data_IF_343243208430
#
_entry.id   IF_343243208430
#
_cell.length_a   1.000
_cell.length_b   1.000
_cell.length_c   1.000
_cell.angle_alpha   90.00
_cell.angle_beta   90.00
_cell.angle_gamma   90.00
#
_symmetry.space_group_name_H-M   'P 1'
#
loop_
_entity.id
_entity.type
_entity.pdbx_description
1 polymer ?
#
# COMPACT_ATOMS: atom_id res chain seq x y z
N UNK A 1 9.03 67.28 -19.87
CA UNK A 1 9.52 66.66 -19.36
C UNK A 1 9.30 65.19 -19.21
N UNK A 2 9.63 64.20 -19.35
CA UNK A 2 9.42 63.00 -19.83
C UNK A 2 9.28 62.34 -18.14
N UNK A 3 8.31 61.34 -17.89
CA UNK A 3 7.40 60.57 -17.02
C UNK A 3 7.90 58.59 -17.04
N UNK A 4 8.54 58.81 -17.01
CA UNK A 4 9.06 56.99 -17.35
C UNK A 4 8.19 55.96 -16.23
N UNK A 5 6.98 55.63 -16.13
CA UNK A 5 6.12 54.88 -15.58
C UNK A 5 6.40 53.34 -15.56
N UNK A 6 7.50 52.81 -15.63
CA UNK A 6 8.04 51.61 -15.69
C UNK A 6 7.23 50.67 -14.25
N UNK A 7 6.11 50.74 -14.38
CA UNK A 7 5.59 49.98 -13.47
C UNK A 7 6.01 48.22 -13.78
N UNK A 8 6.34 47.90 -12.89
CA UNK A 8 7.06 46.80 -12.33
C UNK A 8 5.34 45.52 -12.59
N UNK A 9 4.97 44.67 -13.31
CA UNK A 9 4.27 44.05 -13.30
C UNK A 9 4.82 42.31 -13.08
N UNK A 10 5.39 42.57 -11.58
CA UNK A 10 6.02 40.97 -11.34
C UNK A 10 4.48 40.16 -11.10
N UNK A 11 4.08 39.10 -12.37
CA UNK A 11 3.16 38.45 -12.17
C UNK A 11 3.72 37.23 -11.34
N UNK A 12 3.06 36.92 -9.99
CA UNK A 12 3.62 35.92 -9.53
C UNK A 12 2.97 34.72 -9.57
N UNK A 13 3.69 34.01 -10.42
CA UNK A 13 3.67 32.11 -10.67
C UNK A 13 3.75 31.81 -9.85
N UNK A 14 3.19 31.68 -8.57
CA UNK A 14 3.41 30.32 -7.76
C UNK A 14 2.21 29.07 -8.47
N UNK A 15 3.10 28.52 -9.63
CA UNK A 15 2.20 27.18 -10.03
C UNK A 15 3.05 26.21 -9.39
N UNK A 16 2.07 25.98 -8.44
CA UNK A 16 1.86 24.30 -8.14
C UNK A 16 2.96 23.16 -8.54
N UNK A 17 3.85 23.37 -7.89
CA UNK A 17 4.96 22.14 -8.17
C UNK A 17 3.85 20.80 -7.01
N UNK A 18 2.43 20.79 -7.44
CA UNK A 18 2.26 19.44 -6.72
C UNK A 18 2.62 18.41 -7.21
N UNK A 19 4.10 18.22 -6.11
CA UNK A 19 4.93 16.64 -6.67
C UNK A 19 3.84 15.75 -6.45
N UNK A 20 3.95 14.89 -7.68
CA UNK A 20 2.90 13.67 -7.35
C UNK A 20 3.38 12.18 -6.62
N UNK A 21 3.31 13.11 -4.86
CA UNK A 21 3.00 11.99 -4.07
C UNK A 21 1.74 11.41 -4.47
N UNK A 22 1.62 9.86 -4.62
CA UNK A 22 0.96 9.29 -4.66
C UNK A 22 -0.22 8.92 -3.49
N UNK A 23 -1.88 9.60 -3.53
CA UNK A 23 -2.65 10.35 -2.79
C UNK A 23 -3.50 9.14 -2.08
N UNK A 24 -4.21 9.36 -0.70
CA UNK A 24 -5.28 8.63 -0.33
C UNK A 24 -6.64 9.18 -0.84
N UNK A 25 -7.48 8.67 -1.25
CA UNK A 25 -8.20 9.54 -1.36
C UNK A 25 -9.28 10.12 -0.45
N UNK A 26 -10.19 11.26 -0.59
CA UNK A 26 -10.73 12.03 0.62
C UNK A 26 -11.91 10.28 1.38
N UNK A 27 -11.81 9.87 0.27
CA UNK A 27 -12.92 8.92 0.52
C UNK A 27 -12.80 7.75 1.47
N UNK A 28 -11.84 7.48 0.66
CA UNK A 28 -10.94 6.07 1.69
C UNK A 28 -10.45 6.64 3.22
N UNK A 29 -9.81 8.03 3.26
CA UNK A 29 -9.51 8.50 4.52
C UNK A 29 -11.03 8.28 5.74
N UNK A 30 -12.08 8.76 5.07
CA UNK A 30 -13.14 9.20 5.65
C UNK A 30 -13.98 7.45 5.92
N UNK A 31 -13.80 6.51 5.02
CA UNK A 31 -14.14 5.39 5.32
C UNK A 31 -13.50 4.65 6.28
N UNK A 32 -12.12 4.74 6.24
CA UNK A 32 -10.67 4.41 7.20
C UNK A 32 -11.26 4.96 8.82
N UNK A 33 -11.66 6.46 8.69
CA UNK A 33 -12.15 7.28 10.01
C UNK A 33 -13.23 6.61 10.76
N UNK A 34 -14.12 6.19 9.81
CA UNK A 34 -15.69 5.63 10.06
C UNK A 34 -15.88 4.39 10.33
N UNK A 35 -14.22 3.47 10.20
CA UNK A 35 -14.19 1.63 10.11
C UNK A 35 -14.45 1.59 11.82
N UNK A 36 -15.32 0.75 11.95
CA UNK A 36 -15.20 0.41 13.52
C UNK A 36 -14.09 -0.48 13.57
N UNK A 37 -13.03 0.29 14.41
CA UNK A 37 -11.72 -0.55 15.00
C UNK A 37 -12.05 -2.35 15.19
N UNK A 38 -12.75 -2.60 15.81
CA UNK A 38 -12.76 -4.02 16.35
C UNK A 38 -13.22 -4.97 14.78
N UNK A 39 -13.93 -4.74 13.96
CA UNK A 39 -14.33 -5.13 12.65
C UNK A 39 -13.34 -5.25 11.34
N UNK A 40 -12.32 -4.34 11.67
CA UNK A 40 -10.81 -4.14 10.70
C UNK A 40 -10.13 -5.54 11.13
N UNK A 41 -9.80 -6.07 10.03
CA UNK A 41 -9.54 -6.91 10.69
C UNK A 41 -8.06 -7.14 9.37
N UNK A 42 -7.00 -7.13 9.24
CA UNK A 42 -6.06 -6.60 8.19
C UNK A 42 -5.61 -8.07 7.89
N UNK A 43 -5.67 -9.40 8.51
CA UNK A 43 -5.32 -10.76 7.88
C UNK A 43 -6.51 -10.85 7.14
N UNK A 44 -7.81 -10.27 7.43
CA UNK A 44 -9.20 -10.92 6.73
C UNK A 44 -8.92 -9.90 5.52
N UNK A 45 -8.46 -9.07 5.27
CA UNK A 45 -8.06 -8.28 4.35
C UNK A 45 -7.41 -8.84 2.94
N UNK A 46 -7.93 -8.35 1.97
CA UNK A 46 -7.18 -8.90 0.82
C UNK A 46 -7.07 -7.77 -0.29
N UNK A 47 -5.97 -8.05 -1.02
CA UNK A 47 -4.60 -6.69 -1.17
C UNK A 47 -5.36 -6.65 -2.72
N UNK A 48 -5.14 -5.98 -2.85
CA UNK A 48 -5.30 -5.83 -4.58
C UNK A 48 -4.51 -4.32 -5.72
N UNK A 49 -4.01 -4.67 -6.59
CA UNK A 49 -2.84 -3.71 -7.19
C UNK A 49 -3.47 -3.69 -8.65
N UNK A 50 -3.90 -2.24 -9.43
CA UNK A 50 -3.70 -2.29 -10.83
C UNK A 50 -2.17 -1.35 -11.34
N UNK A 51 -1.95 -2.65 -12.00
CA UNK A 51 -0.18 -2.44 -12.62
C UNK A 51 -0.33 -2.16 -14.03
N UNK A 52 0.78 -1.58 -14.54
CA UNK A 52 0.78 -2.04 -16.02
C UNK A 52 1.34 -3.03 -16.64
N UNK A 53 0.58 -3.44 -17.75
CA UNK A 53 0.82 -5.38 -18.44
C UNK A 53 2.12 -5.71 -18.49
N UNK A 54 3.16 -4.90 -17.92
CA UNK A 54 4.90 -5.02 -18.13
C UNK A 54 5.64 -5.34 -16.49
N UNK A 55 4.62 -4.80 -15.53
CA UNK A 55 4.67 -5.17 -14.32
C UNK A 55 4.32 -6.14 -13.65
N UNK A 56 4.99 -6.76 -12.89
CA UNK A 56 4.37 -7.95 -12.05
C UNK A 56 4.82 -7.48 -10.38
N UNK A 57 4.21 -8.41 -9.50
CA UNK A 57 4.48 -8.63 -8.30
C UNK A 57 5.35 -9.44 -7.97
N UNK A 58 6.51 -9.18 -7.41
CA UNK A 58 7.90 -10.27 -6.88
C UNK A 58 7.36 -11.42 -6.37
N UNK A 59 8.21 -12.11 -7.24
CA UNK A 59 8.36 -13.45 -6.76
C UNK A 59 8.11 -13.52 -5.04
N UNK A 60 7.49 -14.19 -3.97
CA UNK A 60 7.54 -14.61 -2.95
C UNK A 60 6.80 -13.36 -1.95
N UNK A 61 6.28 -12.11 -2.84
CA UNK A 61 5.16 -11.49 -2.53
C UNK A 61 3.86 -11.33 -2.68
N UNK A 62 3.15 -10.47 -2.32
CA UNK A 62 3.02 -9.62 -1.03
C UNK A 62 3.24 -10.57 0.11
N UNK A 63 4.07 -10.51 1.21
CA UNK A 63 3.80 -10.82 2.34
C UNK A 63 3.38 -9.81 3.24
N UNK A 64 2.88 -10.33 4.33
CA UNK A 64 2.42 -9.62 5.95
C UNK A 64 3.05 -10.05 6.94
N UNK A 65 3.54 -9.41 7.14
CA UNK A 65 4.66 -9.18 8.38
C UNK A 65 4.23 -9.04 9.82
N UNK A 66 3.54 -9.78 10.77
CA UNK A 66 3.31 -9.44 12.04
C UNK A 66 4.37 -9.21 13.44
N UNK A 67 4.07 -8.67 14.03
CA UNK A 67 5.49 -8.40 15.16
C UNK A 67 4.52 -8.44 16.21
N UNK A 68 5.02 -8.95 17.62
CA UNK A 68 4.81 -8.71 18.98
C UNK A 68 5.93 -8.72 19.99
N UNK A 69 6.29 -7.64 20.13
CA UNK A 69 6.82 -7.64 21.93
C UNK A 69 6.26 -8.14 23.10
N UNK A 70 6.79 -8.14 24.55
CA UNK A 70 6.07 -8.29 25.55
C UNK A 70 7.02 -7.72 26.41
N UNK A 71 6.80 -6.17 27.08
CA UNK A 71 8.01 -5.72 27.85
C UNK A 71 9.26 -4.77 26.77
N UNK A 72 10.24 -4.84 27.18
CA UNK A 72 11.60 -4.83 27.14
C UNK A 72 12.32 -6.07 26.13
N UNK A 73 12.04 -7.47 25.93
CA UNK A 73 12.33 -8.16 25.58
C UNK A 73 11.63 -8.18 23.98
N UNK A 74 12.49 -8.45 22.85
CA UNK A 74 12.61 -8.25 21.68
C UNK A 74 12.07 -9.64 20.64
N UNK A 75 11.18 -9.78 19.83
CA UNK A 75 10.17 -9.79 19.86
C UNK A 75 9.82 -11.23 20.12
N UNK A 76 8.60 -11.58 21.26
CA UNK A 76 8.02 -12.84 21.20
C UNK A 76 7.19 -13.68 20.22
N UNK A 77 6.56 -12.97 19.57
CA UNK A 77 6.30 -13.45 18.14
C UNK A 77 6.66 -12.50 16.56
N UNK A 78 7.54 -12.81 15.89
CA UNK A 78 7.80 -12.20 14.45
C UNK A 78 7.44 -13.43 13.65
N UNK A 79 6.29 -13.15 12.77
CA UNK A 79 5.72 -14.35 11.83
C UNK A 79 5.99 -13.51 10.46
N UNK A 80 6.23 -14.20 9.09
CA UNK A 80 5.67 -13.64 7.71
C UNK A 80 4.45 -14.37 7.30
N UNK A 81 3.54 -13.96 6.86
CA UNK A 81 2.83 -14.76 5.84
C UNK A 81 2.82 -14.04 4.35
N UNK A 82 3.28 -15.04 3.44
CA UNK A 82 3.37 -14.98 1.96
C UNK A 82 1.64 -15.12 1.56
N UNK A 83 1.03 -13.88 0.91
CA UNK A 83 -0.32 -14.23 0.22
C UNK A 83 -0.52 -14.95 -0.69
N UNK A 84 -1.23 -15.34 -0.78
CA UNK A 84 -2.35 -16.38 -2.26
C UNK A 84 -2.86 -15.44 -3.27
N UNK A 85 -2.14 -15.39 -4.88
CA UNK A 85 -3.06 -14.92 -5.62
C UNK A 85 -4.32 -15.49 -5.95
N UNK A 86 -5.20 -14.30 -6.01
CA UNK A 86 -7.08 -14.49 -5.98
C UNK A 86 -6.98 -14.71 -7.37
N UNK A 87 -7.27 -16.45 -7.97
CA UNK A 87 -7.59 -16.85 -9.40
C UNK A 87 -8.31 -16.19 -9.74
N UNK A 88 -8.87 -15.60 -10.97
CA UNK A 88 -9.86 -15.13 -11.91
C UNK A 88 -11.28 -15.75 -11.67
N UNK A 89 -12.24 -15.77 -11.76
CA UNK A 89 -12.93 -14.58 -11.86
C UNK A 89 -12.98 -13.35 -10.75
N UNK A 90 -12.31 -12.28 -10.54
CA UNK A 90 -12.64 -11.15 -9.72
C UNK A 90 -14.01 -10.51 -9.82
N UNK A 91 -14.90 -10.97 -8.57
CA UNK A 91 -16.46 -10.80 -9.01
C UNK A 91 -16.37 -9.45 -7.80
N UNK A 92 -15.63 -8.79 -7.69
CA UNK A 92 -15.34 -7.19 -7.20
C UNK A 92 -15.98 -6.10 -8.23
N UNK A 93 -17.18 -5.71 -8.14
CA UNK A 93 -17.64 -4.58 -9.03
C UNK A 93 -16.97 -3.25 -9.05
N UNK A 94 -15.97 -2.93 -7.99
CA UNK A 94 -15.47 -1.63 -7.59
C UNK A 94 -13.71 -2.27 -8.66
N UNK A 95 -13.26 -3.56 -7.89
CA UNK A 95 -12.44 -3.60 -8.71
C UNK A 95 -12.37 -4.01 -10.78
N UNK A 96 -14.19 -4.03 -10.50
CA UNK A 96 -14.13 -4.29 -12.26
C UNK A 96 -14.21 -2.70 -12.88
N UNK A 97 -14.53 -2.14 -12.37
CA UNK A 97 -14.72 -0.53 -12.84
C UNK A 97 -13.17 0.07 -12.86
N UNK A 98 -12.15 -0.20 -12.02
CA UNK A 98 -10.58 0.44 -12.53
C UNK A 98 -10.18 -0.53 -13.68
N UNK A 99 -10.68 -1.52 -14.26
CA UNK A 99 -10.17 -1.99 -15.44
C UNK A 99 -9.64 -0.34 -16.40
N UNK A 100 -8.80 -0.79 -17.00
CA UNK A 100 -8.26 0.07 -17.67
C UNK A 100 -7.18 -0.37 -19.39
N UNK A 101 -7.14 0.35 -19.87
CA UNK A 101 -5.98 -0.52 -21.45
C UNK A 101 -4.61 0.01 -20.76
N UNK A 102 -3.99 -0.84 -21.12
CA UNK A 102 -2.33 -1.35 -20.87
C UNK A 102 -1.84 -1.60 -19.67
N UNK A 103 -3.08 -1.70 -19.03
CA UNK A 103 -3.25 -2.26 -17.43
C UNK A 103 -4.16 -3.66 -16.88
N UNK A 104 -3.58 -4.30 -16.03
CA UNK A 104 -3.90 -5.19 -15.29
C UNK A 104 -4.30 -5.05 -13.89
N UNK A 105 -4.81 -6.12 -13.10
CA UNK A 105 -5.32 -6.05 -11.93
C UNK A 105 -4.92 -7.54 -11.19
N UNK A 106 -4.22 -7.31 -10.25
CA UNK A 106 -3.93 -8.52 -9.35
C UNK A 106 -4.33 -8.35 -8.29
N UNK A 107 -4.58 -9.70 -7.57
CA UNK A 107 -5.38 -9.87 -6.01
C UNK A 107 -4.82 -10.82 -5.60
N UNK A 108 -4.58 -10.41 -4.15
CA UNK A 108 -4.03 -11.61 -3.45
C UNK A 108 -4.49 -11.47 -1.78
N UNK A 109 -5.02 -12.89 -1.41
CA UNK A 109 -5.30 -13.10 0.10
C UNK A 109 -4.46 -14.03 0.94
N UNK A 110 -4.89 -13.94 2.30
CA UNK A 110 -4.21 -15.07 3.07
C UNK A 110 -4.75 -16.65 2.80
N UNK A 111 -4.27 -17.58 2.80
CA UNK A 111 -3.93 -18.75 2.59
C UNK A 111 -5.23 -18.96 3.64
N UNK A 112 -5.77 -20.08 3.28
CA UNK A 112 -6.70 -20.54 4.78
C UNK A 112 -6.10 -21.13 5.63
N UNK A 113 -4.83 -21.71 5.78
CA UNK A 113 -4.07 -22.28 6.66
C UNK A 113 -3.73 -20.85 7.72
N UNK A 114 -3.05 -20.00 6.69
CA UNK A 114 -2.39 -18.76 7.51
C UNK A 114 -3.58 -17.58 8.14
N UNK A 115 -4.75 -17.69 7.76
CA UNK A 115 -5.54 -16.74 7.86
C UNK A 115 -6.12 -17.60 9.71
N UNK A 116 -5.93 -19.09 9.70
CA UNK A 116 -6.61 -19.41 11.35
C UNK A 116 -5.54 -18.59 12.39
N UNK A 117 -4.08 -18.80 11.88
CA UNK A 117 -2.78 -18.57 12.45
C UNK A 117 -2.97 -16.65 12.60
N UNK A 118 -2.72 -16.12 11.67
CA UNK A 118 -3.08 -14.77 11.63
C UNK A 118 -4.14 -13.83 12.36
N UNK A 119 -5.40 -14.76 12.11
CA UNK A 119 -6.05 -14.00 13.47
C UNK A 119 -6.43 -14.18 14.62
N UNK A 120 -5.70 -15.34 14.82
CA UNK A 120 -4.91 -15.44 16.63
C UNK A 120 -4.31 -14.72 17.08
N UNK A 121 -3.00 -14.21 16.26
CA UNK A 121 -1.89 -12.82 16.50
C UNK A 121 -2.72 -11.92 16.63
N UNK A 122 -3.62 -11.54 15.72
CA UNK A 122 -4.65 -10.43 15.38
C UNK A 122 -5.10 -9.73 16.70
N UNK A 123 -5.86 -11.10 17.52
CA UNK A 123 -6.96 -11.28 18.84
C UNK A 123 -6.02 -10.65 19.95
N UNK A 124 -4.57 -10.99 19.72
CA UNK A 124 -3.54 -11.25 20.94
C UNK A 124 -3.01 -9.70 20.77
N UNK A 125 -2.52 -9.03 19.69
CA UNK A 125 -2.59 -7.72 19.31
C UNK A 125 -3.67 -7.25 20.30
N UNK A 126 -5.23 -7.21 19.40
CA UNK A 126 -6.24 -6.13 20.01
C UNK A 126 -6.04 -6.42 21.39
N UNK A 127 -5.93 -7.47 21.91
CA UNK A 127 -6.25 -7.81 23.49
C UNK A 127 -5.30 -6.79 23.96
N UNK A 128 -3.80 -6.88 23.87
CA UNK A 128 -2.55 -5.93 24.58
C UNK A 128 -3.32 -4.73 24.12
N UNK A 129 -3.65 -3.55 22.80
CA UNK A 129 -4.21 -2.17 22.69
C UNK A 129 -5.02 -2.31 23.83
N UNK A 130 -6.11 -2.89 23.98
CA UNK A 130 -7.05 -3.19 25.33
C UNK A 130 -6.47 -2.88 26.64
N UNK A 131 -5.83 -3.31 26.45
CA UNK A 131 -4.94 -3.74 28.36
C UNK A 131 -4.17 -2.25 28.69
N UNK A 132 -3.89 -1.25 27.57
CA UNK A 132 -3.02 -0.50 26.73
C UNK A 132 -2.95 0.57 28.70
N UNK A 133 -3.29 0.76 29.63
CA UNK A 133 -3.16 1.45 31.17
C UNK A 133 -2.23 0.52 31.64
N UNK A 134 -1.20 0.01 31.52
CA UNK A 134 0.23 -0.55 32.12
C UNK A 134 1.30 -0.97 30.71
N UNK A 135 1.82 0.81 30.54
CA UNK A 135 3.29 0.28 29.91
C UNK A 135 4.03 -0.62 30.04
N UNK A 136 4.02 -1.78 30.82
CA UNK A 136 4.34 -3.12 30.99
C UNK A 136 3.88 -4.11 30.01
N UNK A 137 3.27 -4.01 29.12
CA UNK A 137 2.53 -5.39 28.44
C UNK A 137 3.16 -5.55 27.32
N UNK A 138 3.87 -4.70 26.56
CA UNK A 138 4.50 -5.31 25.05
C UNK A 138 3.93 -4.35 24.04
N UNK A 139 4.01 -4.32 22.67
CA UNK A 139 3.80 -3.62 21.46
C UNK A 139 2.88 -4.95 20.59
N UNK A 140 2.38 -4.57 19.52
CA UNK A 140 2.03 -5.44 18.45
C UNK A 140 1.80 -4.15 17.07
N UNK A 141 2.14 -4.83 16.12
CA UNK A 141 1.95 -4.62 14.92
C UNK A 141 1.90 -5.60 13.79
N UNK A 142 0.89 -4.98 12.29
CA UNK A 142 0.87 -5.93 11.23
C UNK A 142 1.50 -4.93 9.87
N UNK A 143 2.43 -5.12 9.04
CA UNK A 143 2.56 -4.54 8.05
C UNK A 143 2.62 -5.44 6.66
N UNK A 144 2.80 -4.70 5.79
CA UNK A 144 2.03 -5.27 4.51
C UNK A 144 3.70 -4.91 3.36
N UNK A 145 4.26 -5.74 3.05
CA UNK A 145 5.28 -5.67 2.26
C UNK A 145 4.43 -6.40 1.10
N UNK A 146 5.09 -5.68 -0.21
CA UNK A 146 5.16 -5.79 -1.29
C UNK A 146 6.39 -5.42 -2.38
N UNK A 147 7.02 -5.97 -3.22
CA UNK A 147 7.53 -5.34 -4.19
C UNK A 147 7.15 -5.89 -5.72
N UNK A 148 7.69 -5.20 -6.96
CA UNK A 148 7.13 -5.05 -8.28
C UNK A 148 8.75 -5.48 -9.00
N UNK A 149 8.47 -6.65 -10.43
CA UNK A 149 9.18 -6.28 -10.64
C UNK A 149 8.73 -6.19 -12.16
N UNK A 150 9.83 -6.35 -13.25
CA UNK A 150 9.22 -5.93 -14.93
C UNK A 150 9.40 -7.37 -15.76
N UNK A 151 8.71 -7.60 -16.72
CA UNK A 151 8.93 -8.89 -17.16
C UNK A 151 9.54 -8.26 -18.93
N UNK A 152 9.98 -7.26 -18.99
CA UNK A 152 10.52 -6.51 -19.95
C UNK A 152 11.97 -4.95 -19.81
N UNK A 153 12.71 -5.01 -20.72
CA UNK A 153 13.86 -3.59 -20.33
C UNK A 153 13.03 -2.48 -20.39
N UNK A 154 12.22 -1.96 -20.08
CA UNK A 154 11.57 -0.54 -20.44
C UNK A 154 11.97 0.26 -19.17
N UNK A 155 12.72 1.40 -19.94
CA UNK A 155 12.82 3.17 -18.93
C UNK A 155 11.03 3.06 -19.06
N UNK A 156 10.72 3.14 -17.91
CA UNK A 156 9.57 3.80 -17.58
C UNK A 156 9.01 5.25 -17.40
N UNK A 157 8.32 5.71 -17.98
CA UNK A 157 7.48 7.30 -17.84
C UNK A 157 6.59 6.71 -17.29
N UNK A 158 5.94 5.49 -16.91
CA UNK A 158 3.95 5.95 -16.23
C UNK A 158 4.57 4.41 -15.47
N UNK A 159 5.39 5.12 -14.08
CA UNK A 159 5.61 3.98 -13.11
C UNK A 159 4.17 4.28 -12.07
N UNK A 160 3.31 4.65 -12.56
CA UNK A 160 1.73 4.79 -11.09
C UNK A 160 1.16 3.47 -11.09
N UNK A 161 0.83 3.09 -9.86
CA UNK A 161 0.03 1.97 -9.35
C UNK A 161 -1.34 2.73 -8.57
N UNK A 162 -2.11 1.41 -8.57
CA UNK A 162 -2.97 1.90 -7.78
C UNK A 162 -3.48 0.85 -6.54
N UNK A 163 -3.48 1.07 -5.47
CA UNK A 163 -3.43 0.17 -4.65
C UNK A 163 -5.00 -0.44 -4.16
N UNK A 164 -5.59 -1.14 -3.89
CA UNK A 164 -6.85 -1.38 -3.03
C UNK A 164 -7.08 -2.54 -2.15
N UNK A 165 -7.67 -2.15 -1.23
CA UNK A 165 -7.75 -3.02 -0.11
C UNK A 165 -9.17 -3.39 0.37
N UNK A 166 -9.47 -4.68 1.00
CA UNK A 166 -10.71 -4.90 1.30
C UNK A 166 -10.73 -5.09 2.44
N UNK A 167 -11.08 -4.89 3.45
CA UNK A 167 -10.90 -5.27 5.27
C UNK A 167 -11.48 -5.85 5.83
N UNK A 168 -13.00 -5.93 5.02
CA UNK A 168 -14.58 -6.57 5.62
C UNK A 168 -14.71 -7.52 4.34
N UNK A 169 -14.77 -8.65 4.80
CA UNK A 169 -15.75 -9.64 3.76
C UNK A 169 -16.55 -9.40 3.42
N UNK A 170 -18.04 -8.50 4.01
CA UNK A 170 -19.33 -7.91 3.38
C UNK A 170 -18.92 -6.69 2.56
N UNK A 171 -17.93 -6.13 2.72
CA UNK A 171 -17.73 -4.95 1.84
C UNK A 171 -17.14 -5.53 0.56
N UNK A 172 -16.90 -4.39 -0.54
CA UNK A 172 -16.44 -4.48 -1.49
C UNK A 172 -14.88 -3.52 -1.01
N UNK A 173 -14.22 -3.84 -2.63
CA UNK A 173 -12.76 -2.84 -2.18
C UNK A 173 -12.89 -1.50 -2.27
N UNK A 174 -12.12 -0.97 -1.93
CA UNK A 174 -11.68 0.20 -2.29
C UNK A 174 -10.34 0.72 -2.45
N UNK A 175 -9.92 1.71 -2.70
CA UNK A 175 -8.92 2.50 -2.91
C UNK A 175 -7.97 2.90 -2.19
N UNK A 176 -7.04 2.23 -1.20
CA UNK A 176 -6.16 2.86 -0.66
C UNK A 176 -4.87 3.84 -1.17
N UNK A 177 -4.46 3.48 -2.00
CA UNK A 177 -3.65 4.50 -2.35
C UNK A 177 -3.96 4.65 -4.16
N UNK A 178 -4.09 5.96 -4.65
CA UNK A 178 -4.09 6.13 -6.01
C UNK A 178 -2.81 6.98 -6.78
N UNK A 179 -2.41 6.82 -7.80
CA UNK A 179 -1.68 7.38 -8.83
C UNK A 179 0.08 7.49 -8.26
N UNK A 180 -0.21 6.13 -7.23
CA UNK A 180 1.35 6.09 -6.59
C UNK A 180 2.58 6.08 -7.85
N UNK A 181 3.87 6.72 -7.53
CA UNK A 181 4.72 6.62 -8.41
C UNK A 181 5.72 5.66 -7.94
N UNK A 182 6.09 4.31 -8.48
CA UNK A 182 6.72 3.66 -7.49
C UNK A 182 7.84 3.56 -7.46
N UNK A 183 8.42 4.33 -8.57
CA UNK A 183 10.10 4.66 -8.14
C UNK A 183 10.70 5.28 -6.58
N UNK A 184 8.98 6.60 -6.71
CA UNK A 184 9.58 7.70 -5.44
C UNK A 184 9.53 6.72 -4.21
N UNK A 185 8.22 5.72 -4.52
CA UNK A 185 7.63 4.91 -3.18
C UNK A 185 8.81 3.86 -2.76
N UNK A 186 9.82 3.17 -3.71
CA UNK A 186 10.69 2.38 -3.49
C UNK A 186 11.89 2.89 -2.91
N UNK A 187 12.37 4.47 -3.66
CA UNK A 187 13.05 5.20 -2.91
C UNK A 187 13.42 5.75 -1.75
N UNK A 188 12.41 5.80 -0.93
CA UNK A 188 11.79 6.25 0.36
C UNK A 188 11.97 5.17 1.52
N UNK A 189 12.15 4.15 1.15
CA UNK A 189 12.90 3.56 2.43
C UNK A 189 13.94 2.67 2.42
N UNK A 190 14.83 2.82 0.47
CA UNK A 190 16.03 2.34 0.97
C UNK A 190 16.95 2.82 1.17
N UNK A 191 17.96 3.02 1.79
CA UNK A 191 19.72 3.56 2.41
C UNK A 191 20.41 4.41 1.35
N UNK A 192 20.53 3.07 -0.09
CA UNK A 192 20.88 3.86 -1.22
C UNK A 192 19.76 3.85 -2.26
N UNK A 193 19.18 5.00 -2.93
CA UNK A 193 18.26 5.64 -3.57
C UNK A 193 18.26 4.94 -5.18
N UNK A 194 17.73 4.14 -5.44
CA UNK A 194 18.15 3.66 -6.89
C UNK A 194 17.80 4.99 -7.96
N UNK A 195 18.76 5.01 -9.37
CA UNK A 195 19.02 6.11 -9.70
C UNK A 195 17.44 6.57 -10.02
N UNK A 196 16.96 7.50 -10.81
CA UNK A 196 16.07 7.70 -11.94
C UNK A 196 15.56 7.02 -13.11
N UNK A 197 17.09 6.41 -13.84
CA UNK A 197 16.84 5.69 -14.59
C UNK A 197 16.86 4.43 -14.67
N UNK A 198 16.99 3.79 -13.80
CA UNK A 198 16.86 2.37 -13.06
C UNK A 198 16.01 1.95 -13.24
N UNK A 199 15.49 0.59 -14.44
CA UNK A 199 14.62 -0.53 -14.25
C UNK A 199 14.32 -1.01 -12.94
N UNK A 200 12.77 -1.36 -13.13
CA UNK A 200 12.49 -2.16 -12.02
C UNK A 200 13.85 -3.65 -12.19
N UNK A 201 13.43 -4.59 -11.25
CA UNK A 201 14.72 -5.89 -11.63
C UNK A 201 13.49 -6.70 -12.31
N UNK A 202 14.12 -7.07 -12.94
CA UNK A 202 13.67 -8.70 -13.69
C UNK A 202 12.59 -9.40 -12.82
N UNK A 203 11.17 -9.86 -13.34
CA UNK A 203 11.09 -10.84 -12.73
C UNK A 203 12.02 -11.82 -12.53
N UNK A 204 12.16 -12.66 -11.74
CA UNK A 204 12.39 -14.17 -12.01
C UNK A 204 11.92 -15.05 -12.58
#
# INVERSE_FOLDING_TARGET
MKFNSLKLITTLTLATTLTACGHIPASTMFKLATMDKEKINPVIGQYAFRLPNDVQVAEGLPVVHVSMTKGTMLPAVNRQFILQKITPPITSQHLRSQRKNGYHIVAYKFSNKDMKIANSLMSRINNMRKEKNKMKNGEGYADVKFSFCTTTNIKYKNTNLDQYIKLNPKEDYFTMLSGVNWHEQVNKDLKEKLPKDKQLPKCK
#
